data_IF_221698257258
#
_entry.id   IF_221698257258
#
_cell.length_a   1.000
_cell.length_b   1.000
_cell.length_c   1.000
_cell.angle_alpha   90.00
_cell.angle_beta   90.00
_cell.angle_gamma   90.00
#
_symmetry.space_group_name_H-M   'P 1'
#
loop_
_entity.id
_entity.type
_entity.pdbx_description
1 polymer ?
#
# COMPACT_ATOMS: atom_id res chain seq x y z
N UNK A 1 -10.19 -3.06 8.15
CA UNK A 1 -10.17 -2.11 7.22
C UNK A 1 -11.30 -2.59 5.93
N UNK A 2 -12.44 -1.47 6.04
CA UNK A 2 -13.23 -1.90 4.63
C UNK A 2 -12.92 -1.52 3.76
N UNK A 3 -13.59 -2.50 2.76
CA UNK A 3 -13.02 -1.91 1.07
C UNK A 3 -13.44 -0.76 0.52
N UNK A 4 -14.44 0.07 1.08
CA UNK A 4 -15.27 1.04 0.62
C UNK A 4 -13.99 1.87 1.00
N UNK A 5 -13.45 1.96 2.36
CA UNK A 5 -12.26 3.31 2.87
C UNK A 5 -11.07 3.80 2.07
N UNK A 6 -10.38 2.05 1.28
CA UNK A 6 -9.71 1.97 0.32
C UNK A 6 -10.30 2.23 -1.42
N UNK A 7 -11.02 1.93 -1.62
CA UNK A 7 -11.63 3.30 -2.66
C UNK A 7 -11.43 4.39 -2.01
N UNK A 8 -12.08 5.18 -1.39
CA UNK A 8 -12.71 6.60 -0.73
C UNK A 8 -10.80 7.17 -0.82
N UNK A 9 -9.72 6.19 -0.08
CA UNK A 9 -8.77 7.06 -0.29
C UNK A 9 -8.27 6.93 -1.77
N UNK A 10 -8.09 6.20 -2.78
CA UNK A 10 -7.94 6.33 -4.07
C UNK A 10 -8.76 7.59 -4.71
N UNK A 11 -9.77 7.59 -4.42
CA UNK A 11 -10.30 8.76 -4.88
C UNK A 11 -10.07 10.23 -4.43
N UNK A 12 -9.90 10.09 -3.29
CA UNK A 12 -9.09 11.18 -2.33
C UNK A 12 -7.62 11.83 -3.53
N UNK A 13 -6.99 10.56 -3.20
CA UNK A 13 -5.70 10.97 -3.78
C UNK A 13 -5.08 11.26 -5.61
N UNK A 14 -6.32 10.68 -6.18
CA UNK A 14 -6.37 10.82 -7.41
C UNK A 14 -7.54 12.90 -7.74
N UNK A 15 -8.38 12.92 -7.17
CA UNK A 15 -8.88 14.11 -6.51
C UNK A 15 -7.68 15.35 -6.28
N UNK A 16 -7.00 15.16 -5.35
CA UNK A 16 -6.23 16.02 -4.93
C UNK A 16 -5.19 16.29 -6.18
N UNK A 17 -4.36 15.38 -7.02
CA UNK A 17 -3.73 14.93 -7.88
C UNK A 17 -4.03 15.65 -8.77
N UNK A 18 -4.98 16.00 -9.23
CA UNK A 18 -6.19 16.62 -10.15
C UNK A 18 -5.93 17.80 -10.07
N UNK A 19 -6.56 17.83 -9.14
CA UNK A 19 -6.31 19.73 -8.34
C UNK A 19 -5.10 20.36 -8.52
N UNK A 20 -3.75 19.47 -8.50
CA UNK A 20 -2.92 20.27 -8.81
C UNK A 20 -1.89 20.22 -10.51
N UNK A 21 -3.19 19.86 -11.16
CA UNK A 21 -3.01 19.45 -12.73
C UNK A 21 -1.94 17.89 -13.06
N UNK A 22 -1.79 17.65 -11.81
CA UNK A 22 -1.37 15.94 -12.03
C UNK A 22 -2.19 14.64 -12.06
N UNK A 23 -2.00 13.50 -13.39
CA UNK A 23 -3.07 12.81 -13.48
C UNK A 23 -2.38 11.54 -13.28
N UNK A 24 -3.10 10.22 -12.69
CA UNK A 24 -2.50 9.19 -12.33
C UNK A 24 -2.88 8.54 -13.56
N UNK A 25 -1.57 7.61 -14.13
CA UNK A 25 -1.83 6.91 -15.57
C UNK A 25 -2.70 5.62 -15.72
N UNK A 26 -4.20 5.76 -15.40
CA UNK A 26 -4.74 4.29 -15.13
C UNK A 26 -4.22 3.15 -16.23
N UNK A 27 -3.18 3.64 -17.21
CA UNK A 27 -2.33 1.79 -18.13
C UNK A 27 -1.35 2.02 -16.77
N UNK A 28 -1.14 2.53 -16.03
CA UNK A 28 0.09 1.97 -14.71
C UNK A 28 -0.32 1.64 -13.80
N UNK A 29 -1.74 1.22 -13.57
CA UNK A 29 -2.13 0.75 -11.98
C UNK A 29 -2.33 -0.86 -11.74
N UNK A 30 -1.73 -1.21 -11.02
CA UNK A 30 -1.33 -2.47 -9.89
C UNK A 30 -1.85 -2.38 -8.58
N UNK A 31 -2.69 -2.51 -8.09
CA UNK A 31 -2.74 -3.34 -6.84
C UNK A 31 -1.99 -4.56 -6.27
N UNK A 32 -1.16 -4.42 -5.31
CA UNK A 32 -0.20 -5.12 -4.41
C UNK A 32 -0.58 -5.47 -3.09
N UNK A 33 -1.59 -6.73 -2.51
CA UNK A 33 -1.92 -6.49 -1.38
C UNK A 33 -0.46 -6.96 -0.41
N UNK A 34 0.56 -6.28 0.42
CA UNK A 34 1.26 -6.67 1.21
C UNK A 34 1.02 -6.99 2.42
N UNK A 35 0.66 -8.43 2.98
CA UNK A 35 0.12 -8.53 4.49
C UNK A 35 1.19 -10.08 4.52
N UNK A 36 1.62 -10.27 5.99
CA UNK A 36 2.51 -11.38 6.10
C UNK A 36 1.48 -12.44 6.04
N UNK A 37 0.15 -12.40 5.97
CA UNK A 37 -0.32 -14.32 6.56
C UNK A 37 -1.50 -13.76 4.81
N UNK A 38 -1.30 -12.84 3.95
CA UNK A 38 -2.08 -12.92 2.75
C UNK A 38 -1.57 -13.81 1.78
N UNK A 39 -0.52 -14.46 1.86
CA UNK A 39 -0.57 -15.26 0.30
C UNK A 39 -0.99 -16.84 0.84
N UNK A 40 -2.06 -16.85 1.43
CA UNK A 40 -2.80 -18.25 1.48
C UNK A 40 -4.21 -17.77 1.51
N UNK A 41 -5.21 -16.40 1.72
CA UNK A 41 -6.76 -16.21 1.49
C UNK A 41 -6.59 -15.28 1.22
N UNK A 42 -7.01 -14.62 0.51
CA UNK A 42 -8.27 -13.19 0.54
C UNK A 42 -8.61 -12.98 -0.63
N UNK A 43 -10.09 -12.69 0.06
CA UNK A 43 -10.70 -12.10 -1.19
C UNK A 43 -10.45 -10.45 -1.70
N UNK A 44 -9.80 -10.29 -2.94
CA UNK A 44 -9.38 -9.02 -3.53
C UNK A 44 -10.52 -8.21 -3.94
N UNK A 45 -10.63 -6.90 -3.26
CA UNK A 45 -11.77 -6.30 -3.36
C UNK A 45 -11.39 -5.79 -4.71
N UNK A 46 -12.65 -5.53 -5.41
CA UNK A 46 -12.86 -4.68 -6.92
C UNK A 46 -12.52 -3.13 -6.08
N UNK A 47 -11.12 -2.65 -7.18
CA UNK A 47 -11.06 -1.72 -6.92
C UNK A 47 -10.86 -0.54 -8.57
N UNK A 48 -10.94 0.59 -8.43
CA UNK A 48 -11.31 1.05 -9.72
C UNK A 48 -10.66 2.66 -9.55
N UNK A 49 -9.74 3.12 -10.81
CA UNK A 49 -9.10 4.34 -10.89
C UNK A 49 -9.95 5.30 -11.75
N UNK A 50 -11.18 6.04 -12.05
CA UNK A 50 -11.71 6.34 -12.82
C UNK A 50 -12.39 6.04 -13.82
N UNK A 51 -13.20 4.40 -13.24
CA UNK A 51 -14.59 4.06 -13.73
C UNK A 51 -13.62 2.69 -14.18
N UNK A 52 -12.00 2.77 -14.28
CA UNK A 52 -11.78 1.70 -15.02
C UNK A 52 -10.81 0.67 -13.93
N UNK A 53 -10.42 -0.45 -13.62
CA UNK A 53 -10.54 -1.99 -12.83
C UNK A 53 -9.27 -1.68 -12.58
N UNK A 54 -8.74 -1.83 -11.23
CA UNK A 54 -7.36 -1.92 -10.69
C UNK A 54 -7.35 -3.54 -10.86
N UNK A 55 -6.44 -4.20 -11.21
CA UNK A 55 -5.58 -5.62 -11.18
C UNK A 55 -4.89 -5.75 -10.38
N UNK A 56 -5.35 -7.06 -9.34
CA UNK A 56 -4.42 -7.81 -8.28
C UNK A 56 -3.30 -8.56 -9.11
N UNK A 57 -2.23 -8.20 -8.44
CA UNK A 57 -1.03 -8.80 -8.51
C UNK A 57 -0.16 -9.32 -7.41
N UNK A 58 0.31 -10.32 -7.20
CA UNK A 58 1.07 -10.76 -6.46
C UNK A 58 2.45 -10.38 -6.11
N UNK A 59 3.01 -9.68 -7.73
CA UNK A 59 4.38 -9.01 -7.72
C UNK A 59 4.34 -7.58 -8.48
N UNK A 60 4.79 -7.16 -8.49
CA UNK A 60 5.13 -5.39 -8.96
C UNK A 60 6.49 -5.17 -9.26
N UNK A 61 6.57 -4.75 -10.79
CA UNK A 61 7.68 -4.41 -10.76
C UNK A 61 8.33 -2.49 -10.93
N UNK A 62 8.18 -2.08 -10.08
CA UNK A 62 8.38 -0.32 -9.80
C UNK A 62 10.29 0.18 -9.77
N UNK A 63 10.47 1.09 -10.62
CA UNK A 63 11.76 1.41 -10.98
C UNK A 63 12.78 0.08 -11.14
N UNK A 64 12.87 -1.07 -11.46
CA UNK A 64 13.50 -2.29 -11.63
C UNK A 64 13.61 -3.10 -10.69
N UNK A 65 12.53 -2.49 -9.70
CA UNK A 65 12.71 -3.38 -8.37
C UNK A 65 11.54 -4.08 -7.94
N UNK A 66 11.30 -5.39 -7.82
CA UNK A 66 10.54 -6.18 -8.03
C UNK A 66 10.18 -6.21 -6.54
N UNK A 67 8.75 -5.83 -6.61
CA UNK A 67 8.06 -6.11 -4.77
C UNK A 67 6.78 -7.51 -4.70
N UNK A 68 7.36 -7.90 -4.21
CA UNK A 68 6.43 -9.20 -3.80
C UNK A 68 5.08 -9.02 -2.83
N UNK A 69 4.43 -9.71 -2.64
CA UNK A 69 3.62 -9.80 -1.42
C UNK A 69 3.97 -10.34 0.03
N UNK A 70 5.07 -10.57 0.09
CA UNK A 70 6.22 -11.27 1.29
C UNK A 70 6.51 -10.05 1.85
N UNK A 71 6.62 -9.20 1.34
CA UNK A 71 7.24 -7.91 1.56
C UNK A 71 6.54 -7.60 3.10
N UNK A 72 7.48 -7.19 3.94
CA UNK A 72 7.02 -6.98 5.44
C UNK A 72 7.96 -6.01 6.19
N UNK A 73 7.67 -5.02 6.33
CA UNK A 73 8.31 -3.71 7.09
C UNK A 73 8.13 -4.05 8.57
N UNK A 74 7.58 -5.32 9.09
CA UNK A 74 7.77 -5.67 10.40
C UNK A 74 9.05 -5.69 11.36
N UNK A 75 9.91 -6.49 10.57
CA UNK A 75 11.02 -6.43 11.54
C UNK A 75 11.86 -5.26 11.53
N UNK A 76 11.75 -4.55 10.64
CA UNK A 76 12.47 -2.70 11.06
C UNK A 76 11.51 -2.07 11.89
N UNK A 77 9.79 -2.36 11.51
CA UNK A 77 9.13 -1.06 12.82
C UNK A 77 9.34 -1.95 13.82
N UNK A 78 9.55 -3.18 14.23
CA UNK A 78 10.04 -3.49 15.53
C UNK A 78 11.21 -3.25 16.27
N UNK A 79 12.28 -3.26 15.14
CA UNK A 79 13.53 -2.98 16.21
C UNK A 79 13.44 -1.06 16.38
N UNK A 80 13.19 -0.54 14.91
CA UNK A 80 12.56 0.86 15.29
C UNK A 80 11.96 0.75 16.93
N UNK A 81 10.93 0.13 17.53
CA UNK A 81 10.17 0.52 18.67
C UNK A 81 11.19 0.07 19.63
N UNK A 82 11.67 -1.04 19.42
CA UNK A 82 13.11 -1.24 20.54
C UNK A 82 13.87 -0.18 21.00
N UNK A 83 14.09 0.28 19.65
CA UNK A 83 14.98 1.64 19.93
C UNK A 83 14.69 2.39 20.95
N UNK A 84 13.58 2.91 20.27
CA UNK A 84 12.93 4.24 20.72
C UNK A 84 12.85 3.88 22.45
N UNK A 85 11.86 2.55 22.76
CA UNK A 85 11.77 2.14 23.88
C UNK A 85 12.97 2.82 25.06
N UNK A 86 14.39 1.98 24.49
CA UNK A 86 15.90 2.35 25.07
C UNK A 86 15.68 3.64 25.37
N UNK A 87 15.73 4.57 24.74
CA UNK A 87 15.77 6.11 24.58
C UNK A 87 15.14 6.75 25.54
N UNK A 88 13.86 6.85 25.64
CA UNK A 88 12.88 6.60 26.51
C UNK A 88 13.19 6.22 28.08
N UNK A 89 13.43 5.39 28.41
CA UNK A 89 14.00 4.57 29.69
C UNK A 89 15.40 5.13 30.04
N UNK A 90 16.18 5.74 28.79
CA UNK A 90 17.32 6.53 29.63
C UNK A 90 17.17 8.04 29.92
N UNK A 91 16.21 8.49 29.50
CA UNK A 91 15.65 9.86 29.83
C UNK A 91 15.41 9.99 31.12
N UNK A 92 15.08 9.42 31.89
CA UNK A 92 13.82 9.08 33.23
C UNK A 92 14.81 8.34 34.02
#
# INVERSE_FOLDING_TARGET
MSFRSLQVAIDAVDAFLSGIGLTLAASKREALLVHPRASTRFSTPGLSLRGLPIEWSKTVRYLELTIDNRLSWRPAVDDLRKGNRKVLSASS
#
